data_IF_275462370404
#
_entry.id   IF_275462370404
#
_cell.length_a   1.000
_cell.length_b   1.000
_cell.length_c   1.000
_cell.angle_alpha   90.00
_cell.angle_beta   90.00
_cell.angle_gamma   90.00
#
_symmetry.space_group_name_H-M   'P 1'
#
loop_
_entity.id
_entity.type
_entity.pdbx_description
1 polymer ?
#
# COMPACT_ATOMS: atom_id res chain seq x y z
N UNK A 1 11.48 -16.50 -24.19
CA UNK A 1 11.79 -17.71 -23.41
C UNK A 1 11.53 -16.96 -21.86
N UNK A 2 10.30 -17.42 -21.22
CA UNK A 2 9.40 -18.62 -21.21
C UNK A 2 9.55 -19.18 -19.57
N UNK A 3 9.79 -18.09 -18.72
CA UNK A 3 9.63 -18.60 -17.38
C UNK A 3 8.35 -18.96 -16.81
N UNK A 4 8.20 -20.29 -17.27
CA UNK A 4 6.98 -20.70 -16.48
C UNK A 4 7.45 -21.19 -14.87
N UNK A 5 7.14 -20.41 -14.20
CA UNK A 5 7.28 -20.56 -12.81
C UNK A 5 6.06 -21.32 -12.80
N UNK A 6 6.63 -22.60 -11.69
CA UNK A 6 5.37 -23.57 -11.71
C UNK A 6 4.13 -22.05 -10.57
N UNK A 7 2.84 -22.20 -11.12
CA UNK A 7 1.27 -21.47 -10.63
C UNK A 7 1.69 -22.24 -8.74
N UNK A 8 2.40 -23.39 -8.66
CA UNK A 8 3.01 -24.02 -6.89
C UNK A 8 4.03 -22.71 -6.46
N UNK A 9 5.07 -22.56 -7.06
CA UNK A 9 5.82 -21.53 -6.49
C UNK A 9 5.70 -19.81 -6.34
N UNK A 10 4.43 -19.74 -7.50
CA UNK A 10 4.25 -18.12 -7.51
C UNK A 10 2.95 -18.25 -6.43
N UNK A 11 2.78 -18.82 -6.10
CA UNK A 11 1.95 -19.02 -4.64
C UNK A 11 2.86 -19.19 -3.20
N UNK A 12 3.70 -19.90 -3.04
CA UNK A 12 4.78 -19.69 -2.26
C UNK A 12 5.75 -18.69 -2.69
N UNK A 13 6.05 -17.53 -3.23
CA UNK A 13 6.87 -16.79 -3.33
C UNK A 13 5.94 -15.42 -2.76
N UNK A 14 4.13 -15.25 -3.50
CA UNK A 14 3.71 -14.21 -3.01
C UNK A 14 2.62 -14.77 -2.63
N UNK A 15 2.27 -14.06 -1.11
CA UNK A 15 1.50 -14.97 -0.11
C UNK A 15 0.80 -13.10 0.64
N UNK A 16 0.11 -12.44 0.55
CA UNK A 16 -0.49 -11.39 1.06
C UNK A 16 -0.71 -12.00 2.22
N UNK A 17 -1.61 -11.18 3.17
CA UNK A 17 -2.04 -11.23 4.63
C UNK A 17 -3.49 -11.41 4.09
N UNK A 18 -4.19 -12.78 4.48
CA UNK A 18 -5.34 -12.98 4.30
C UNK A 18 -6.03 -13.25 5.78
N UNK A 19 -7.10 -12.60 6.26
CA UNK A 19 -7.61 -11.52 5.71
C UNK A 19 -6.49 -10.25 5.50
N UNK A 20 -6.54 -9.61 4.89
CA UNK A 20 -5.79 -7.67 4.80
C UNK A 20 -5.70 -7.79 6.12
N UNK A 21 -4.36 -6.54 6.53
CA UNK A 21 -4.26 -6.34 7.65
C UNK A 21 -4.96 -4.61 8.28
N UNK A 22 -5.61 -4.29 7.05
CA UNK A 22 -6.40 -3.44 6.92
C UNK A 22 -7.96 -3.31 6.35
N UNK A 23 -8.73 -2.37 6.45
CA UNK A 23 -9.70 -2.38 5.13
C UNK A 23 -9.62 -0.27 5.24
N UNK A 24 -10.02 -0.16 3.71
CA UNK A 24 -10.70 0.78 3.67
C UNK A 24 -11.82 1.36 3.82
N UNK A 25 -11.97 2.57 3.77
CA UNK A 25 -13.46 3.17 4.32
C UNK A 25 -13.30 4.51 3.69
N UNK A 26 -14.71 5.26 3.41
CA UNK A 26 -14.43 6.87 3.16
C UNK A 26 -14.96 7.51 3.89
N UNK A 27 -14.59 8.20 4.84
CA UNK A 27 -14.63 9.15 5.92
C UNK A 27 -16.11 10.03 5.60
N UNK A 28 -17.00 9.98 6.32
CA UNK A 28 -18.14 10.51 5.90
C UNK A 28 -18.54 12.06 5.51
N UNK A 29 -17.24 12.78 7.13
CA UNK A 29 -17.13 14.30 6.92
C UNK A 29 -16.78 14.64 6.26
N UNK A 30 -15.02 13.83 5.65
CA UNK A 30 -13.92 14.87 4.42
C UNK A 30 -13.99 14.18 3.46
N UNK A 31 -15.18 13.03 3.11
CA UNK A 31 -15.45 12.54 1.81
C UNK A 31 -14.22 11.44 1.53
N UNK A 32 -12.81 11.82 2.25
CA UNK A 32 -11.53 11.25 1.94
C UNK A 32 -11.29 9.70 2.07
N UNK A 33 -10.70 8.97 1.81
CA UNK A 33 -10.50 7.28 2.06
C UNK A 33 -9.50 7.35 3.20
N UNK A 34 -9.86 6.28 4.25
CA UNK A 34 -8.81 6.42 5.80
C UNK A 34 -8.78 4.40 5.15
N UNK A 35 -7.85 4.19 5.87
CA UNK A 35 -7.28 3.22 6.61
C UNK A 35 -7.70 2.73 8.13
N UNK A 36 -8.78 1.84 7.85
CA UNK A 36 -9.03 0.82 9.47
C UNK A 36 -7.91 0.47 10.00
N UNK A 37 -7.93 0.22 11.47
CA UNK A 37 -6.61 -1.13 11.86
C UNK A 37 -5.36 -0.38 12.21
N UNK A 38 -5.18 0.81 11.82
CA UNK A 38 -3.87 1.76 11.96
C UNK A 38 -4.45 3.10 12.46
N UNK A 39 -3.12 3.73 13.37
CA UNK A 39 -3.03 4.69 13.89
C UNK A 39 -4.21 5.87 12.78
N UNK A 40 -4.76 6.59 12.99
CA UNK A 40 -4.91 7.80 12.63
C UNK A 40 -4.58 8.70 12.41
N UNK A 41 -3.83 9.40 11.29
CA UNK A 41 -2.33 10.39 11.09
C UNK A 41 -3.52 11.18 10.09
N UNK A 42 -3.41 12.68 10.22
CA UNK A 42 -3.70 14.01 9.04
C UNK A 42 -2.83 13.94 8.06
N UNK A 43 -1.43 13.74 8.42
CA UNK A 43 -0.35 13.60 7.06
C UNK A 43 -0.25 12.52 5.96
N UNK A 44 -1.33 11.95 6.48
CA UNK A 44 -1.60 10.05 5.56
C UNK A 44 -2.16 10.04 4.97
N UNK A 45 -2.34 10.02 3.24
CA UNK A 45 -3.37 10.38 2.21
C UNK A 45 -3.30 8.84 2.14
N UNK A 46 -4.82 8.37 1.73
CA UNK A 46 -5.28 6.88 0.89
C UNK A 46 -5.64 7.52 -0.26
N UNK A 47 -5.27 6.52 -1.28
CA UNK A 47 -5.73 6.30 -2.60
C UNK A 47 -6.03 5.14 -3.22
N UNK A 48 -7.26 4.99 -4.25
CA UNK A 48 -7.10 4.15 -5.59
C UNK A 48 -6.72 4.45 -6.70
N UNK A 49 -5.85 3.89 -6.85
CA UNK A 49 -5.03 4.28 -8.05
C UNK A 49 -5.70 2.84 -9.56
N UNK A 50 -6.10 3.36 -10.61
CA UNK A 50 -6.47 2.92 -12.07
C UNK A 50 -5.11 2.43 -12.58
N UNK A 51 -5.03 1.23 -12.84
CA UNK A 51 -3.88 0.79 -13.95
C UNK A 51 -3.90 0.32 -14.72
N UNK A 52 -2.96 0.34 -15.95
CA UNK A 52 -3.24 0.01 -17.03
C UNK A 52 -4.19 -0.95 -17.55
N UNK A 53 -4.13 -2.23 -16.87
CA UNK A 53 -4.71 -3.40 -16.66
C UNK A 53 -5.87 -3.66 -16.58
N UNK A 54 -6.68 -2.49 -15.92
CA UNK A 54 -7.92 -2.00 -15.29
C UNK A 54 -8.29 -2.54 -14.08
N UNK A 55 -7.40 -2.89 -13.25
CA UNK A 55 -7.28 -3.11 -11.94
C UNK A 55 -7.16 -1.72 -11.12
N UNK A 56 -7.91 -1.67 -10.03
CA UNK A 56 -7.38 -0.68 -8.63
C UNK A 56 -6.64 -1.37 -8.03
N UNK A 57 -5.59 -0.17 -7.37
CA UNK A 57 -4.72 -0.45 -6.06
C UNK A 57 -4.70 0.41 -5.20
N UNK A 58 -4.39 0.01 -3.95
CA UNK A 58 -4.43 0.88 -3.09
C UNK A 58 -3.04 2.14 -3.05
N UNK A 59 -3.01 2.99 -2.73
CA UNK A 59 -1.61 3.16 -2.49
C UNK A 59 -1.69 4.62 -0.82
N UNK A 60 -0.89 4.28 0.00
CA UNK A 60 -0.81 5.44 1.32
C UNK A 60 0.15 6.76 0.55
N UNK A 61 0.00 7.66 1.05
CA UNK A 61 1.09 8.68 0.72
C UNK A 61 1.06 9.24 1.92
N UNK A 62 2.62 9.34 2.58
CA UNK A 62 2.50 9.94 3.78
C UNK A 62 3.17 11.75 3.39
N UNK A 63 2.63 12.95 4.11
CA UNK A 63 3.07 14.18 3.73
C UNK A 63 4.01 14.07 4.59
N UNK A 64 5.42 14.84 4.63
CA UNK A 64 6.46 15.23 5.46
C UNK A 64 6.90 17.01 4.96
N UNK A 65 6.19 17.94 5.71
CA UNK A 65 6.55 19.62 5.55
C UNK A 65 7.62 19.51 4.93
N UNK A 66 8.98 19.24 5.30
CA UNK A 66 10.01 19.59 5.32
C UNK A 66 10.59 18.41 4.42
N UNK A 67 9.69 18.02 3.32
CA UNK A 67 10.26 17.23 2.37
C UNK A 67 10.50 17.79 0.85
N UNK A 68 12.00 17.76 0.39
CA UNK A 68 12.36 18.31 -0.72
C UNK A 68 12.28 16.98 -1.62
N UNK A 69 11.81 16.06 -1.46
CA UNK A 69 11.88 14.79 -2.31
C UNK A 69 10.97 13.79 -1.75
N UNK A 70 10.25 12.53 -2.50
CA UNK A 70 9.21 11.52 -2.62
C UNK A 70 9.92 10.19 -2.90
N UNK A 71 10.27 9.46 -2.03
CA UNK A 71 10.27 7.71 -2.06
C UNK A 71 9.09 7.37 -2.13
N UNK A 72 9.66 6.57 -3.32
CA UNK A 72 8.47 5.31 -3.87
C UNK A 72 8.96 4.34 -2.99
N UNK A 73 8.43 3.65 -2.46
CA UNK A 73 8.34 2.34 -1.70
C UNK A 73 7.72 1.32 -1.78
N UNK A 74 8.09 0.14 -2.63
CA UNK A 74 7.94 -1.27 -2.93
C UNK A 74 7.95 -2.07 -1.61
N UNK A 75 6.03 -2.36 -0.85
CA UNK A 75 7.08 -3.43 -0.15
C UNK A 75 7.36 -4.46 -0.68
N UNK A 76 7.76 -5.57 0.75
CA UNK A 76 7.59 -7.02 0.36
C UNK A 76 6.74 -8.00 0.04
N UNK A 77 6.86 -9.01 -0.52
CA UNK A 77 5.54 -10.03 -1.07
C UNK A 77 4.98 -10.76 0.07
N UNK A 78 5.09 -10.61 1.31
CA UNK A 78 4.29 -11.14 2.18
C UNK A 78 3.92 -10.05 3.47
N UNK A 79 3.80 -8.78 2.98
CA UNK A 79 3.43 -7.65 3.57
C UNK A 79 1.82 -6.73 2.34
N UNK A 80 1.53 -6.24 3.17
CA UNK A 80 0.61 -5.23 2.36
C UNK A 80 0.60 -3.64 3.24
N UNK A 81 -0.54 -3.04 2.70
CA UNK A 81 0.17 -1.33 3.43
C UNK A 81 -0.17 -1.22 4.64
N UNK A 82 -1.25 -2.02 5.70
CA UNK A 82 -1.29 -2.10 6.51
C UNK A 82 -0.59 -2.70 7.80
N UNK A 83 0.65 -3.37 7.23
CA UNK A 83 1.51 -3.88 8.16
C UNK A 83 2.84 -2.94 7.62
N UNK A 84 2.95 -1.89 6.74
CA UNK A 84 4.00 -1.30 6.22
C UNK A 84 3.34 0.00 7.10
N UNK A 85 2.38 0.45 7.63
CA UNK A 85 2.11 1.41 7.41
C UNK A 85 2.67 2.22 8.48
N UNK A 86 3.33 2.08 9.57
CA UNK A 86 3.88 2.53 10.64
C UNK A 86 5.64 2.80 10.53
N UNK A 87 6.09 1.74 9.72
CA UNK A 87 7.41 1.73 8.40
C UNK A 87 7.45 3.10 8.32
N UNK A 88 6.81 3.48 7.51
CA UNK A 88 6.24 4.28 6.53
C UNK A 88 6.20 5.67 7.15
N UNK A 89 5.16 5.91 8.00
CA UNK A 89 5.72 7.06 8.72
C UNK A 89 6.69 7.68 9.18
N UNK A 90 7.71 6.50 10.32
CA UNK A 90 8.77 6.61 10.28
C UNK A 90 10.21 6.64 9.74
N UNK A 91 9.76 5.94 8.94
CA UNK A 91 11.04 6.30 7.40
C UNK A 91 10.69 7.94 6.77
N UNK A 92 9.50 8.26 7.03
CA UNK A 92 9.26 9.88 6.06
C UNK A 92 9.34 10.76 7.31
N UNK A 93 9.46 10.81 8.31
CA UNK A 93 9.86 11.12 9.39
C UNK A 93 11.51 11.43 9.43
N UNK A 94 12.21 10.61 9.65
CA UNK A 94 13.41 10.15 9.80
C UNK A 94 14.24 10.53 8.66
N UNK A 95 13.80 9.92 7.83
CA UNK A 95 14.50 10.83 6.34
C UNK A 95 14.17 12.10 5.85
N UNK A 96 13.18 13.08 6.52
CA UNK A 96 12.75 13.98 5.70
C UNK A 96 12.27 13.75 4.43
N UNK A 97 11.60 12.85 3.88
CA UNK A 97 11.20 12.86 3.09
C UNK A 97 9.70 12.77 3.01
N UNK A 98 8.55 13.08 1.86
CA UNK A 98 7.30 12.26 1.36
C UNK A 98 7.53 10.71 0.82
N UNK A 99 6.76 10.12 1.55
CA UNK A 99 6.82 8.79 1.48
C UNK A 99 5.39 8.21 0.72
N UNK A 100 5.46 7.54 -0.47
CA UNK A 100 4.20 7.14 -1.66
C UNK A 100 4.79 5.07 -1.49
N UNK A 101 3.54 4.52 -0.66
CA UNK A 101 3.68 2.90 -0.93
C UNK A 101 2.60 2.70 -1.53
N UNK A 102 2.38 1.87 -1.90
CA UNK A 102 1.05 0.83 -2.98
C UNK A 102 1.07 -0.60 -2.46
N UNK A 103 -0.03 -0.98 -2.52
CA UNK A 103 0.05 -2.35 -3.03
C UNK A 103 -0.04 -2.78 -4.20
N UNK A 104 0.70 -3.98 -4.61
CA UNK A 104 0.48 -4.55 -5.60
C UNK A 104 -1.21 -5.80 -5.92
N UNK A 105 -1.44 -5.74 -7.27
CA UNK A 105 -2.69 -5.90 -7.54
C UNK A 105 -3.04 -7.45 -7.11
N UNK A 106 -4.03 -7.47 -6.29
CA UNK A 106 -4.24 -8.56 -5.40
C UNK A 106 -3.71 -8.59 -4.30
N UNK A 107 -3.24 -7.79 -3.64
CA UNK A 107 -2.64 -7.61 -2.05
C UNK A 107 -3.61 -6.18 -1.28
N UNK A 108 -4.08 -6.89 -0.02
CA UNK A 108 -4.19 -5.93 0.66
C UNK A 108 -6.19 -6.05 0.21
N UNK A 109 -6.37 -4.01 0.01
CA UNK A 109 -7.38 -4.20 -0.22
C UNK A 109 -7.82 -3.63 -1.95
N UNK A 110 -6.46 -4.09 -2.41
CA UNK A 110 -6.13 -3.83 -4.31
C UNK A 110 -6.78 -5.27 -4.68
N UNK A 111 -7.57 -4.72 -5.84
CA UNK A 111 -8.03 -5.65 -6.86
C UNK A 111 -7.11 -6.46 -7.76
N UNK A 112 -7.50 -7.32 -8.48
CA UNK A 112 -6.53 -8.33 -9.27
C UNK A 112 -6.20 -9.35 -9.06
N UNK A 113 -4.97 -9.75 -9.37
CA UNK A 113 -4.46 -11.08 -8.83
C UNK A 113 -3.12 -11.28 -9.02
N UNK A 114 -2.36 -11.95 -7.86
CA UNK A 114 -1.27 -12.02 -7.91
C UNK A 114 -0.81 -13.25 -9.31
#
# INVERSE_FOLDING_TARGET
MGGVTSSVAAKFAFFPPNPPSYKIYRDEVSGLLKMSDVPHRENVNVLKLPTRRGHEIVAMYVRNPMATMTLLYSHGNAADLGQMYELFVELSVHLRVNLMGYDYSGYGQSTGKV
#
